data_IF_542362396419
#
_entry.id   IF_542362396419
#
_cell.length_a   1.000
_cell.length_b   1.000
_cell.length_c   1.000
_cell.angle_alpha   90.00
_cell.angle_beta   90.00
_cell.angle_gamma   90.00
#
_symmetry.space_group_name_H-M   'P 1'
#
loop_
_entity.id
_entity.type
_entity.pdbx_description
1 polymer ?
#
# COMPACT_ATOMS: atom_id res chain seq x y z
N UNK A 1 6.52 -2.98 18.02
CA UNK A 1 5.04 -2.86 17.27
C UNK A 1 3.69 -3.45 17.92
N UNK A 2 2.84 -3.69 17.51
CA UNK A 2 1.84 -4.27 17.70
C UNK A 2 1.31 -5.76 17.23
N UNK A 3 1.94 -6.77 18.09
CA UNK A 3 1.17 -8.34 17.56
C UNK A 3 -0.58 -8.44 17.25
N UNK A 4 -0.40 -8.91 16.35
CA UNK A 4 -2.17 -9.09 15.53
C UNK A 4 -2.53 -10.77 16.39
N UNK A 5 -3.49 -10.75 17.60
CA UNK A 5 -3.39 -11.98 17.75
C UNK A 5 -4.37 -13.02 17.50
N UNK A 6 -5.62 -11.87 16.84
CA UNK A 6 -6.81 -12.15 16.27
C UNK A 6 -6.81 -12.57 14.75
N UNK A 7 -6.98 -13.62 14.52
CA UNK A 7 -7.30 -14.04 13.03
C UNK A 7 -8.75 -13.10 12.56
N UNK A 8 -8.14 -12.71 11.48
CA UNK A 8 -8.91 -12.32 10.65
C UNK A 8 -10.30 -12.30 9.28
N UNK A 9 -10.91 -12.56 8.87
CA UNK A 9 -10.98 -13.34 7.99
C UNK A 9 -11.76 -11.63 6.14
N UNK A 10 -11.38 -12.08 5.27
CA UNK A 10 -11.80 -11.21 4.46
C UNK A 10 -12.67 -11.94 2.72
N UNK A 11 -13.53 -11.88 2.56
CA UNK A 11 -13.75 -12.41 1.08
C UNK A 11 -13.30 -11.10 0.03
N UNK A 12 -12.43 -11.98 -0.78
CA UNK A 12 -11.48 -12.01 -2.22
C UNK A 12 -11.90 -12.31 -3.33
N UNK A 13 -11.58 -11.35 -4.29
CA UNK A 13 -11.87 -11.46 -5.78
C UNK A 13 -11.82 -12.97 -6.24
N UNK A 14 -11.49 -13.60 -6.04
CA UNK A 14 -11.36 -15.34 -6.10
C UNK A 14 -11.70 -16.26 -4.87
N UNK A 15 -11.01 -15.90 -3.46
CA UNK A 15 -11.69 -16.56 -2.34
C UNK A 15 -11.54 -16.00 -1.34
N UNK A 16 -12.17 -16.87 0.06
CA UNK A 16 -11.84 -16.13 1.25
C UNK A 16 -9.98 -15.85 1.64
N UNK A 17 -9.99 -14.97 2.13
CA UNK A 17 -8.32 -14.84 2.57
C UNK A 17 -8.23 -14.30 4.14
N UNK A 18 -7.32 -14.62 4.97
CA UNK A 18 -6.90 -14.08 6.46
C UNK A 18 -5.95 -12.76 6.11
N UNK A 19 -5.92 -11.87 7.01
CA UNK A 19 -5.27 -11.03 7.33
C UNK A 19 -3.35 -11.06 6.59
N UNK A 20 -3.26 -12.37 6.62
CA UNK A 20 -2.22 -12.54 6.62
C UNK A 20 -2.30 -12.94 4.82
N UNK A 21 -2.63 -13.35 4.02
CA UNK A 21 -3.13 -13.32 2.82
C UNK A 21 -2.69 -12.34 2.35
N UNK A 22 -3.59 -11.01 2.52
CA UNK A 22 -3.29 -10.03 2.15
C UNK A 22 -2.09 -8.96 2.11
N UNK A 23 -1.24 -10.00 2.62
CA UNK A 23 0.29 -9.76 2.26
C UNK A 23 0.84 -9.91 0.89
N UNK A 24 -0.21 -11.40 -0.39
CA UNK A 24 0.44 -11.30 -0.96
C UNK A 24 2.11 -11.70 -1.26
N UNK A 25 2.30 -12.32 -0.16
CA UNK A 25 3.72 -13.21 -0.14
C UNK A 25 4.86 -11.64 0.32
N UNK A 26 4.45 -11.20 0.58
CA UNK A 26 5.32 -9.87 0.71
C UNK A 26 5.60 -9.08 2.25
N UNK A 27 6.32 -8.29 2.54
CA UNK A 27 6.57 -8.50 4.02
C UNK A 27 5.77 -7.33 4.84
N UNK A 28 5.13 -6.62 4.00
CA UNK A 28 4.50 -5.18 4.55
C UNK A 28 3.08 -4.81 3.83
N UNK A 29 2.33 -4.56 4.65
CA UNK A 29 0.78 -4.30 4.50
C UNK A 29 -0.09 -2.99 4.72
N UNK A 30 -0.59 -2.21 4.03
CA UNK A 30 -1.19 -1.19 3.60
C UNK A 30 -2.47 -1.65 4.21
N UNK A 31 -3.74 -1.54 5.01
CA UNK A 31 -5.17 -1.30 4.71
C UNK A 31 -5.57 -0.16 4.84
N UNK A 32 -6.18 -0.08 4.09
CA UNK A 32 -6.89 1.47 4.24
C UNK A 32 -8.63 0.84 4.26
N UNK A 33 -9.51 1.51 5.15
CA UNK A 33 -11.09 0.91 5.45
C UNK A 33 -11.98 1.58 4.48
N UNK A 34 -12.03 1.82 3.33
CA UNK A 34 -13.25 2.17 2.73
C UNK A 34 -14.53 2.19 3.14
N UNK A 35 -15.41 3.23 2.95
CA UNK A 35 -16.81 3.06 3.25
C UNK A 35 -17.49 3.07 2.03
N UNK A 36 -18.35 1.61 1.91
CA UNK A 36 -19.39 1.06 0.80
C UNK A 36 -19.83 0.10 1.47
N UNK A 37 -21.01 0.74 1.94
CA UNK A 37 -21.65 -0.16 2.50
C UNK A 37 -23.40 0.27 2.19
N UNK A 38 -24.35 -0.18 2.38
CA UNK A 38 -25.88 0.11 3.09
C UNK A 38 -25.79 0.92 4.04
N UNK A 39 -26.52 2.07 3.58
CA UNK A 39 -26.77 3.09 4.49
C UNK A 39 -25.09 4.35 4.65
N UNK A 40 -24.48 4.14 4.09
CA UNK A 40 -23.69 5.22 3.29
C UNK A 40 -24.00 5.67 2.12
N UNK A 41 -23.75 7.52 2.62
CA UNK A 41 -24.44 7.92 1.14
C UNK A 41 -23.54 7.96 0.09
N UNK A 42 -24.25 7.38 -1.19
CA UNK A 42 -23.50 6.96 -2.36
C UNK A 42 -24.28 5.54 -2.72
N UNK A 43 -23.97 4.61 -1.81
CA UNK A 43 -24.43 3.19 -2.04
C UNK A 43 -26.09 3.42 -3.03
N UNK A 44 -25.75 2.40 -3.51
CA UNK A 44 -24.93 1.10 -4.33
C UNK A 44 -24.08 1.63 -5.22
N UNK A 45 -24.18 2.90 -5.82
CA UNK A 45 -23.84 3.79 -7.38
C UNK A 45 -22.09 4.07 -6.99
N UNK A 46 -22.08 4.68 -5.47
CA UNK A 46 -20.73 5.36 -5.00
C UNK A 46 -20.40 4.64 -3.64
N UNK A 47 -19.03 4.62 -3.53
CA UNK A 47 -18.36 4.57 -1.89
C UNK A 47 -18.75 5.91 -1.68
N UNK A 48 -18.26 6.34 -0.22
CA UNK A 48 -18.45 7.29 0.47
C UNK A 48 -17.16 8.29 -0.68
N UNK A 49 -17.70 9.91 0.01
CA UNK A 49 -17.13 11.19 -0.92
C UNK A 49 -15.92 11.09 -0.85
N UNK A 50 -15.03 10.83 0.65
CA UNK A 50 -13.84 11.14 1.14
C UNK A 50 -13.46 9.66 0.85
N UNK A 51 -13.81 9.02 0.69
CA UNK A 51 -13.15 7.22 0.42
C UNK A 51 -13.00 7.07 -0.72
N UNK A 52 -13.66 7.80 -1.97
CA UNK A 52 -13.59 7.79 -3.72
C UNK A 52 -12.82 9.00 -4.18
N UNK A 53 -12.59 9.88 -3.09
CA UNK A 53 -11.31 10.94 -3.32
C UNK A 53 -9.78 10.21 -2.39
N UNK A 54 -9.56 9.38 -1.73
CA UNK A 54 -8.50 8.40 -1.65
C UNK A 54 -8.41 7.86 -2.74
N UNK A 55 -9.48 6.73 -3.06
CA UNK A 55 -9.33 5.87 -4.25
C UNK A 55 -8.40 6.55 -5.64
N UNK A 56 -9.38 7.79 -5.90
CA UNK A 56 -9.30 8.60 -7.05
C UNK A 56 -7.21 8.93 -6.99
N UNK A 57 -6.60 8.87 -5.70
CA UNK A 57 -5.54 9.40 -5.90
C UNK A 57 -4.43 7.95 -5.77
N UNK A 58 -4.94 7.06 -5.61
CA UNK A 58 -3.69 5.78 -5.40
C UNK A 58 -2.91 5.29 -6.75
N UNK A 59 -1.97 5.92 -6.46
CA UNK A 59 -0.40 5.68 -7.44
C UNK A 59 -0.55 4.32 -7.98
N UNK A 60 -0.20 3.82 -8.75
CA UNK A 60 0.20 2.56 -9.50
C UNK A 60 0.78 1.63 -8.25
N UNK A 61 0.55 0.37 -8.16
CA UNK A 61 1.01 -0.27 -6.65
C UNK A 61 1.70 -1.22 -7.05
N UNK A 62 2.16 -1.49 -8.08
CA UNK A 62 3.61 -2.04 -8.47
C UNK A 62 4.76 -1.20 -7.90
N UNK A 63 4.76 -0.19 -7.72
CA UNK A 63 5.98 0.74 -6.87
C UNK A 63 6.06 0.00 -5.74
N UNK A 64 4.47 0.52 -5.43
CA UNK A 64 4.95 -0.29 -3.56
C UNK A 64 5.14 -1.61 -3.75
N UNK A 65 4.99 -2.68 -4.65
CA UNK A 65 5.38 -3.88 -4.73
C UNK A 65 6.45 -4.20 -4.62
N UNK A 66 7.47 -3.45 -4.79
CA UNK A 66 8.83 -3.60 -5.53
C UNK A 66 9.48 -3.04 -4.15
N UNK A 67 8.86 -2.74 -3.45
CA UNK A 67 9.32 -2.15 -1.75
C UNK A 67 8.83 -3.24 -1.10
N UNK A 68 8.29 -4.29 -1.01
CA UNK A 68 7.53 -5.36 -0.33
C UNK A 68 6.79 -5.39 0.37
N UNK A 69 5.59 -4.11 -0.18
CA UNK A 69 4.68 -3.79 0.20
C UNK A 69 3.51 -3.77 -0.63
N UNK A 70 1.92 -4.41 0.02
CA UNK A 70 1.02 -4.47 -0.65
C UNK A 70 0.36 -3.48 -0.35
N UNK A 71 -0.33 -2.64 -0.70
CA UNK A 71 -1.82 -2.00 -0.50
C UNK A 71 -3.30 -2.40 -0.63
N UNK A 72 -4.15 -2.54 0.15
CA UNK A 72 -5.25 -3.42 0.28
C UNK A 72 -6.49 -2.00 0.62
N UNK A 73 -7.72 -2.38 -0.29
CA UNK A 73 -8.72 -1.75 0.66
C UNK A 73 -9.39 -2.35 0.91
N UNK A 74 -9.95 -2.60 2.17
CA UNK A 74 -11.42 -3.15 2.29
C UNK A 74 -13.16 -2.48 2.92
N UNK A 75 -13.90 -3.36 2.66
CA UNK A 75 -15.25 -2.42 2.74
C UNK A 75 -16.42 -3.43 3.17
N UNK A 76 -17.45 -3.18 3.64
CA UNK A 76 -18.59 -3.99 4.22
C UNK A 76 -19.34 -4.41 3.09
N UNK A 77 -19.27 -3.63 1.57
CA UNK A 77 -19.85 -4.11 0.56
C UNK A 77 -19.49 -5.54 -0.09
N UNK A 78 -20.45 -5.94 -0.82
CA UNK A 78 -20.19 -7.91 -1.31
C UNK A 78 -19.42 -7.69 -2.56
N UNK A 79 -18.36 -8.41 -2.58
CA UNK A 79 -17.27 -8.60 -3.56
C UNK A 79 -17.86 -8.32 -5.13
N UNK A 80 -19.08 -8.89 -5.50
CA UNK A 80 -20.16 -8.22 -6.86
C UNK A 80 -19.89 -6.78 -7.20
N UNK A 81 -20.30 -6.51 -5.49
CA UNK A 81 -20.31 -4.68 -6.14
C UNK A 81 -19.08 -3.89 -5.68
N UNK A 82 -18.26 -4.63 -5.23
CA UNK A 82 -16.70 -3.65 -5.04
C UNK A 82 -16.29 -4.05 -6.70
N UNK A 83 -16.48 -5.05 -6.90
CA UNK A 83 -16.33 -5.19 -8.27
C UNK A 83 -16.80 -4.21 -9.48
N UNK A 84 -18.37 -3.97 -9.20
CA UNK A 84 -18.52 -2.96 -10.21
C UNK A 84 -18.33 -1.90 -9.88
N UNK A 85 -18.06 -1.36 -8.94
CA UNK A 85 -17.64 0.35 -8.19
C UNK A 85 -16.41 0.46 -8.97
N UNK A 86 -15.44 -0.75 -9.09
CA UNK A 86 -13.96 -0.40 -9.13
C UNK A 86 -14.02 -0.52 -10.90
N UNK A 87 -15.00 -1.01 -11.68
CA UNK A 87 -15.19 -1.03 -12.98
C UNK A 87 -15.91 0.51 -13.60
N UNK A 88 -16.64 0.94 -12.80
CA UNK A 88 -16.96 1.94 -13.15
C UNK A 88 -16.01 3.07 -12.76
N UNK A 89 -15.51 3.52 -12.00
CA UNK A 89 -14.75 4.43 -11.68
C UNK A 89 -13.12 3.99 -11.77
N UNK A 90 -12.49 3.20 -12.52
CA UNK A 90 -11.33 2.92 -13.43
C UNK A 90 -10.37 2.65 -12.07
N UNK A 91 -10.62 2.32 -10.85
CA UNK A 91 -9.79 1.60 -9.89
C UNK A 91 -9.57 0.20 -9.72
N UNK A 92 -9.56 -0.63 -10.78
CA UNK A 92 -9.44 -2.22 -11.06
C UNK A 92 -8.01 -2.14 -10.15
N UNK A 93 -6.91 -1.45 -10.46
CA UNK A 93 -5.73 -1.93 -9.84
C UNK A 93 -5.43 -2.15 -8.35
N UNK A 94 -6.66 -1.48 -8.07
CA UNK A 94 -6.64 -1.37 -5.90
C UNK A 94 -7.39 -2.47 -5.71
N UNK A 95 -6.36 -3.80 -5.08
CA UNK A 95 -6.80 -4.70 -4.28
C UNK A 95 -7.93 -4.64 -3.44
N UNK A 96 -8.88 -4.92 -3.46
CA UNK A 96 -10.14 -4.85 -2.66
C UNK A 96 -10.83 -5.54 -2.18
N UNK A 97 -11.21 -5.89 -0.76
CA UNK A 97 -11.58 -7.03 0.03
C UNK A 97 -12.93 -6.71 0.61
N UNK A 98 -13.76 -7.79 1.18
CA UNK A 98 -15.06 -7.65 1.95
C UNK A 98 -14.81 -8.09 2.64
N UNK A 99 -15.14 -7.13 4.24
CA UNK A 99 -14.27 -7.07 5.52
C UNK A 99 -15.65 -8.40 6.29
N UNK A 100 -15.26 -9.24 6.55
CA UNK A 100 -16.23 -10.22 7.28
C UNK A 100 -16.36 -10.47 8.74
N UNK A 101 -15.64 -9.41 9.78
CA UNK A 101 -16.08 -9.74 11.13
C UNK A 101 -15.66 -8.48 11.45
N UNK A 102 -15.14 -7.77 12.52
CA UNK A 102 -14.58 -6.99 13.37
C UNK A 102 -13.46 -6.66 13.11
N UNK A 103 -12.75 -6.41 12.25
CA UNK A 103 -11.49 -6.06 11.96
C UNK A 103 -11.70 -4.21 12.14
N UNK A 104 -12.34 -4.05 11.36
CA UNK A 104 -12.37 -2.09 11.54
C UNK A 104 -12.75 -1.34 12.58
N UNK A 105 -13.22 -2.41 13.92
CA UNK A 105 -13.53 -1.98 14.96
C UNK A 105 -12.34 -2.43 15.61
N UNK A 106 -11.21 -3.08 15.75
CA UNK A 106 -10.46 -3.60 16.35
C UNK A 106 -9.53 -2.72 15.50
N UNK A 107 -9.39 -2.22 14.71
CA UNK A 107 -8.30 -1.36 14.01
C UNK A 107 -8.68 0.30 14.41
N UNK A 108 -10.02 0.60 14.93
CA UNK A 108 -10.09 2.16 15.06
C UNK A 108 -10.50 2.77 13.62
N UNK A 109 -11.27 2.06 12.69
CA UNK A 109 -11.84 2.62 11.40
C UNK A 109 -13.04 2.09 10.60
N UNK A 110 -13.99 1.58 11.88
CA UNK A 110 -15.63 1.24 12.18
C UNK A 110 -16.12 2.42 11.59
N UNK A 111 -15.87 3.55 12.10
CA UNK A 111 -16.66 4.66 12.22
C UNK A 111 -16.18 6.28 11.35
N UNK A 112 -14.78 5.77 11.37
CA UNK A 112 -13.80 7.57 10.91
C UNK A 112 -12.72 6.46 9.98
N UNK A 113 -12.22 7.57 8.80
CA UNK A 113 -11.31 6.89 7.79
C UNK A 113 -9.76 6.92 8.61
N UNK A 114 -9.31 5.85 8.15
CA UNK A 114 -7.81 5.55 8.71
C UNK A 114 -6.94 4.83 7.61
N UNK A 115 -5.75 4.82 7.98
CA UNK A 115 -4.99 3.63 6.65
C UNK A 115 -4.03 3.13 8.19
N UNK A 116 -4.11 1.75 7.76
CA UNK A 116 -3.27 1.20 9.05
C UNK A 116 -2.39 0.38 8.27
N UNK A 117 -0.92 0.15 8.72
CA UNK A 117 0.34 -0.28 7.99
C UNK A 117 0.66 -1.50 9.31
N UNK A 118 1.01 -2.49 8.52
CA UNK A 118 1.74 -3.95 9.24
C UNK A 118 2.72 -4.25 8.31
N UNK A 119 3.57 -5.30 9.54
CA UNK A 119 4.89 -6.16 9.04
C UNK A 119 4.26 -7.49 9.52
N UNK A 120 4.68 -8.47 8.67
CA UNK A 120 4.93 -9.79 8.96
C UNK A 120 6.45 -10.32 9.00
N UNK A 121 6.40 -11.28 9.96
CA UNK A 121 7.74 -12.16 10.41
C UNK A 121 7.05 -13.77 10.12
N UNK A 122 7.27 -14.47 9.55
CA UNK A 122 6.87 -15.47 9.13
C UNK A 122 5.23 -15.20 8.83
N UNK A 123 4.16 -16.02 9.66
CA UNK A 123 3.07 -15.99 10.14
C UNK A 123 2.69 -14.98 10.85
N UNK A 124 3.41 -13.89 11.58
CA UNK A 124 3.28 -13.39 12.67
C UNK A 124 3.15 -12.02 12.04
N UNK A 125 1.46 -11.55 12.54
CA UNK A 125 1.63 -10.01 11.94
C UNK A 125 2.03 -9.10 12.77
N UNK A 126 2.50 -7.93 12.70
CA UNK A 126 2.34 -6.56 13.60
C UNK A 126 1.65 -5.64 13.04
N UNK A 127 0.94 -4.79 13.39
CA UNK A 127 0.18 -3.61 13.16
C UNK A 127 1.78 -2.48 13.63
N UNK A 128 2.03 -1.72 12.54
CA UNK A 128 3.75 -1.14 12.63
C UNK A 128 2.87 0.61 12.95
N UNK A 129 1.73 1.03 12.42
CA UNK A 129 1.20 2.53 12.31
C UNK A 129 -0.29 2.74 11.94
N UNK A 130 -0.17 3.38 12.39
CA UNK A 130 -1.73 3.87 12.05
C UNK A 130 -1.96 5.85 12.33
N UNK A 131 -2.81 5.79 10.83
CA UNK A 131 -2.80 7.16 10.49
C UNK A 131 -4.52 7.54 10.35
N UNK A 132 -5.02 8.81 10.85
CA UNK A 132 -6.38 9.08 10.64
C UNK A 132 -6.25 10.47 10.47
N UNK A 133 -7.61 10.77 10.70
CA UNK A 133 -7.72 12.51 10.59
C UNK A 133 -7.33 13.10 9.29
N UNK A 134 -6.85 14.63 9.82
CA UNK A 134 -5.65 15.46 8.55
C UNK A 134 -4.56 14.24 8.39
N UNK A 135 -4.09 13.79 8.86
CA UNK A 135 -2.63 12.67 9.06
C UNK A 135 -3.07 11.53 7.41
N UNK A 136 -4.06 11.32 7.69
CA UNK A 136 -4.96 10.54 6.33
C UNK A 136 -4.84 11.19 5.09
N UNK A 137 -5.14 11.96 5.48
CA UNK A 137 -4.95 13.73 3.59
C UNK A 137 -4.11 13.23 2.90
N UNK A 138 -2.94 12.87 3.32
CA UNK A 138 -1.88 12.87 2.85
C UNK A 138 -1.32 11.78 1.70
N UNK A 139 -2.42 10.72 2.14
CA UNK A 139 -2.30 9.07 1.40
C UNK A 139 -2.68 9.07 -0.18
N UNK A 140 -2.02 8.46 -1.00
CA UNK A 140 -2.45 7.74 -2.25
C UNK A 140 -1.18 8.15 -3.66
N UNK A 141 -0.08 9.07 -2.72
CA UNK A 141 1.08 8.62 -3.60
C UNK A 141 1.78 7.91 -3.07
N UNK A 142 2.82 6.83 -3.26
CA UNK A 142 3.96 6.26 -3.23
C UNK A 142 4.39 6.47 -2.10
N UNK A 143 5.19 7.30 -2.43
CA UNK A 143 6.35 7.92 -1.33
C UNK A 143 5.37 7.87 0.09
N UNK A 144 4.48 8.41 0.43
CA UNK A 144 3.54 8.70 1.76
C UNK A 144 3.09 7.25 1.97
N UNK A 145 2.90 6.36 1.22
CA UNK A 145 2.57 5.11 1.40
C UNK A 145 3.86 4.65 2.36
N UNK A 146 5.19 4.51 1.56
CA UNK A 146 6.36 4.22 2.13
C UNK A 146 7.09 4.20 3.26
N UNK A 147 6.62 6.23 3.47
CA UNK A 147 7.02 6.46 4.97
C UNK A 147 6.11 5.69 6.07
N UNK A 148 5.13 5.40 6.06
CA UNK A 148 4.31 4.84 6.99
C UNK A 148 4.86 3.48 7.76
N UNK A 149 5.39 3.04 6.49
CA UNK A 149 5.98 1.17 6.59
C UNK A 149 7.22 0.97 7.67
N UNK A 150 6.99 -0.21 8.03
CA UNK A 150 8.08 -0.37 9.00
C UNK A 150 9.61 -0.68 7.78
N UNK A 151 9.46 -1.05 6.98
CA UNK A 151 10.86 -1.22 6.28
C UNK A 151 11.08 0.42 5.47
N UNK A 152 9.89 1.76 5.64
CA UNK A 152 10.34 2.76 4.90
C UNK A 152 10.54 2.18 3.61
N UNK A 153 11.09 3.09 3.07
CA UNK A 153 11.36 3.59 1.32
C UNK A 153 12.36 2.27 0.85
N UNK A 154 12.96 1.84 2.02
CA UNK A 154 14.04 0.66 1.70
C UNK A 154 15.25 1.67 1.29
N UNK A 155 15.47 2.57 1.05
CA UNK A 155 16.69 3.51 0.63
C UNK A 155 18.18 3.74 1.89
N UNK A 156 19.33 3.83 1.27
CA UNK A 156 20.86 3.80 1.84
C UNK A 156 20.47 5.08 2.70
N UNK A 157 19.68 6.35 2.55
CA UNK A 157 19.77 7.59 3.44
C UNK A 157 19.21 7.24 4.57
N UNK A 158 18.25 6.24 4.70
CA UNK A 158 17.15 6.04 5.61
C UNK A 158 18.02 5.65 6.71
N UNK A 159 18.14 6.26 8.04
CA UNK A 159 18.65 5.23 9.10
C UNK A 159 17.58 3.67 9.84
N UNK A 160 18.03 3.06 8.93
CA UNK A 160 17.45 1.81 9.38
C UNK A 160 18.35 0.57 9.54
N UNK A 161 17.96 -0.74 10.47
CA UNK A 161 18.41 -1.72 10.87
C UNK A 161 19.40 -2.25 9.81
N UNK A 162 20.55 -2.76 10.00
CA UNK A 162 21.63 -3.24 9.00
C UNK A 162 20.36 -4.57 8.11
N UNK A 163 20.03 -5.42 9.36
CA UNK A 163 19.20 -6.62 8.40
C UNK A 163 18.03 -6.19 7.29
N UNK A 164 17.74 -4.34 6.74
CA UNK A 164 16.72 -4.15 6.62
C UNK A 164 16.78 -4.25 5.13
N UNK A 165 16.27 -4.56 3.82
CA UNK A 165 17.12 -4.35 2.28
C UNK A 165 16.56 -2.96 2.32
N UNK A 166 17.87 -2.69 1.59
CA UNK A 166 18.10 -1.38 1.11
C UNK A 166 18.92 -0.93 -0.07
N UNK A 167 18.46 -0.49 -0.74
CA UNK A 167 19.16 -0.02 -2.54
C UNK A 167 19.57 1.60 -2.42
N UNK A 168 20.69 1.72 -3.24
CA UNK A 168 20.59 3.16 -3.42
C UNK A 168 19.48 3.90 -3.51
N UNK A 169 19.20 5.31 -3.33
CA UNK A 169 18.03 5.93 -4.17
C UNK A 169 18.09 6.22 -5.62
N UNK A 170 16.97 6.06 -6.00
CA UNK A 170 16.44 6.38 -7.56
C UNK A 170 17.13 4.61 -8.23
N UNK A 171 17.94 3.91 -8.18
CA UNK A 171 18.13 2.49 -8.55
C UNK A 171 16.96 1.30 -8.49
N UNK A 172 16.25 1.75 -8.07
CA UNK A 172 15.39 0.70 -7.82
C UNK A 172 13.88 1.04 -9.07
N UNK A 173 13.87 2.18 -9.42
CA UNK A 173 12.63 2.72 -9.86
C UNK A 173 12.50 2.56 -11.20
N UNK A 174 11.49 1.68 -11.87
CA UNK A 174 11.44 1.25 -12.83
C UNK A 174 9.56 2.06 -13.78
N UNK A 175 9.33 1.19 -14.85
CA UNK A 175 8.41 1.04 -15.16
C UNK A 175 7.31 0.34 -14.38
N UNK A 176 5.88 0.58 -14.22
CA UNK A 176 4.96 -0.16 -13.47
C UNK A 176 4.98 -1.74 -13.94
N UNK A 177 5.31 -1.86 -15.10
CA UNK A 177 5.11 -3.02 -15.72
C UNK A 177 6.77 -3.78 -16.03
N UNK A 178 7.56 -3.26 -15.29
CA UNK A 178 8.79 -4.07 -16.08
C UNK A 178 9.74 -4.24 -14.46
N UNK A 179 8.85 -4.16 -13.41
CA UNK A 179 9.67 -4.86 -12.36
C UNK A 179 9.82 -6.44 -12.17
N UNK A 180 10.99 -6.95 -12.17
CA UNK A 180 11.20 -8.66 -12.71
C UNK A 180 11.96 -8.25 -13.76
N UNK A 181 12.14 -7.39 -14.76
CA UNK A 181 12.96 -7.65 -16.11
C UNK A 181 14.53 -7.20 -15.56
N UNK A 182 15.31 -8.35 -15.44
CA UNK A 182 16.83 -7.65 -14.98
C UNK A 182 17.61 -7.12 -16.50
N UNK A 183 16.68 -7.21 -17.79
CA UNK A 183 17.27 -6.20 -18.82
C UNK A 183 17.17 -4.50 -18.70
N UNK A 184 15.67 -4.33 -18.34
CA UNK A 184 14.91 -3.02 -18.32
C UNK A 184 15.17 -2.47 -16.57
N UNK A 185 15.73 -3.29 -15.92
CA UNK A 185 16.76 -2.49 -14.46
C UNK A 185 17.95 -1.95 -14.60
N UNK A 186 18.83 -2.97 -14.98
CA UNK A 186 19.99 -3.05 -15.68
C UNK A 186 19.93 -1.56 -16.33
N UNK A 187 19.67 -1.19 -17.24
CA UNK A 187 19.48 0.51 -18.26
C UNK A 187 19.39 1.22 -17.24
N UNK A 188 17.96 1.32 -16.19
CA UNK A 188 17.95 2.27 -15.78
C UNK A 188 19.17 2.56 -14.87
N UNK A 189 19.68 1.15 -14.19
CA UNK A 189 20.95 1.58 -13.01
C UNK A 189 21.91 2.06 -14.03
N UNK A 190 22.04 2.22 -15.06
CA UNK A 190 23.69 2.67 -16.05
C UNK A 190 22.95 4.13 -15.90
N UNK A 191 21.54 4.27 -15.99
CA UNK A 191 21.11 5.68 -16.39
C UNK A 191 21.34 6.93 -15.50
N UNK A 192 20.89 6.03 -13.92
CA UNK A 192 20.68 6.99 -12.78
C UNK A 192 22.29 7.11 -12.22
N UNK A 193 23.35 6.10 -12.38
CA UNK A 193 25.10 6.00 -11.94
C UNK A 193 25.32 6.89 -12.88
N UNK A 194 25.21 7.28 -14.15
CA UNK A 194 25.37 8.07 -15.14
C UNK A 194 25.09 9.72 -14.32
N UNK A 195 23.99 9.83 -13.73
CA UNK A 195 23.46 10.83 -12.87
C UNK A 195 24.01 11.22 -12.27
N UNK A 196 24.16 10.48 -11.41
CA UNK A 196 24.96 10.86 -10.03
C UNK A 196 26.53 11.33 -9.81
N UNK A 197 26.83 9.97 -11.48
CA UNK A 197 28.47 10.74 -10.99
C UNK A 197 28.56 12.38 -11.68
N UNK A 198 27.77 12.35 -12.75
CA UNK A 198 27.74 13.85 -13.36
C UNK A 198 27.61 15.10 -11.97
N UNK A 199 26.16 14.60 -11.24
CA UNK A 199 26.57 15.62 -10.22
C UNK A 199 27.24 15.46 -9.21
N UNK A 200 27.76 14.71 -9.05
CA UNK A 200 29.48 14.56 -7.96
C UNK A 200 30.03 15.54 -8.81
N UNK A 201 30.63 15.17 -9.84
CA UNK A 201 31.98 15.65 -10.53
C UNK A 201 31.57 17.77 -10.67
N UNK A 202 29.84 17.80 -10.82
CA UNK A 202 29.45 19.10 -10.66
C UNK A 202 30.09 19.83 -9.44
N UNK A 203 29.74 19.36 -8.66
CA UNK A 203 29.45 19.70 -7.30
C UNK A 203 30.99 20.33 -6.49
N UNK A 204 32.00 19.85 -7.39
CA UNK A 204 33.47 20.39 -6.84
C UNK A 204 33.71 21.90 -7.72
N UNK A 205 32.64 22.37 -8.30
CA UNK A 205 33.03 23.40 -9.01
C UNK A 205 32.09 24.65 -8.21
N UNK A 206 31.30 24.89 -7.19
CA UNK A 206 30.78 25.72 -6.55
C UNK A 206 31.17 25.72 -5.41
#
# INVERSE_FOLDING_TARGET
>A
WLAVEKEYEFDGPKSKASLLDLFDGRRQLILYRAFFEPGVVGWPEHACVGCSMVADQVAHPAHLNARETTLVFASRALQKDIKRLKARMGWELIPWYTLMDEFDKDFGVDEWHGTNAFIRDGDRVFRTYFVNNRGDEQMGGTWNYLDITALGRQEEWEDSPKSYPQSTPYEWWNWHDEYGNDKASAKVLEQVRRGRAAAQAGGDTA
#
